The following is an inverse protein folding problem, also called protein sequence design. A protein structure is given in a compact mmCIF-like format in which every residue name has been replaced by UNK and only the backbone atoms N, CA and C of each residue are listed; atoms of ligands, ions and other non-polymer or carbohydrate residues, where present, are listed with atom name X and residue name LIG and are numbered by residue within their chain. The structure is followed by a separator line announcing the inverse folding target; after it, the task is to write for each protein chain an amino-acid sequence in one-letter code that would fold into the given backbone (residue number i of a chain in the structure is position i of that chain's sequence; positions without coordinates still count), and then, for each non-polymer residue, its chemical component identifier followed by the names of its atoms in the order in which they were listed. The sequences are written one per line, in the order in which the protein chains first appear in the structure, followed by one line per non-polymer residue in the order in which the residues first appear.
data_IF_762990015941
#
_entry.id   IF_762990015941
#
_cell.length_a   1.000
_cell.length_b   1.000
_cell.length_c   1.000
_cell.angle_alpha   90.00
_cell.angle_beta   90.00
_cell.angle_gamma   90.00
#
_symmetry.space_group_name_H-M   'P 1'
#
loop_
_entity.id
_entity.type
_entity.pdbx_description
1 polymer ?
#
# COMPACT_ATOMS: atom_id res chain seq x y z
N UNK A 1 -6.37 13.63 26.58
CA UNK A 1 -6.41 14.13 25.62
C UNK A 1 -6.01 13.22 24.55
N UNK A 2 -7.31 12.59 23.89
CA UNK A 2 -7.05 10.94 22.82
C UNK A 2 -6.74 12.48 21.42
N UNK A 3 -5.14 12.48 21.40
CA UNK A 3 -5.02 13.03 20.03
C UNK A 3 -5.30 12.40 19.18
N UNK A 4 -6.41 12.62 18.09
CA UNK A 4 -6.87 12.05 16.66
C UNK A 4 -5.82 12.45 15.96
N UNK A 5 -5.41 11.47 14.88
CA UNK A 5 -4.44 12.12 13.74
C UNK A 5 -4.99 13.44 13.04
N UNK A 6 -3.76 13.99 13.00
CA UNK A 6 -3.81 15.33 12.02
C UNK A 6 -4.57 14.88 10.85
N UNK A 7 -5.36 15.97 10.20
CA UNK A 7 -6.20 15.73 9.19
C UNK A 7 -5.25 15.36 7.79
N UNK A 8 -4.04 15.56 8.14
CA UNK A 8 -2.90 15.13 6.64
C UNK A 8 -2.76 13.66 7.24
N UNK A 9 -2.60 13.27 8.48
CA UNK A 9 -2.63 11.81 9.10
C UNK A 9 -3.53 11.09 8.09
N UNK A 10 -4.99 11.24 8.21
CA UNK A 10 -6.17 10.67 8.22
C UNK A 10 -5.91 10.79 6.84
N UNK A 11 -5.66 11.54 5.69
CA UNK A 11 -5.95 11.75 4.29
C UNK A 11 -4.52 10.91 4.00
N UNK A 12 -3.60 10.88 4.43
CA UNK A 12 -2.35 9.55 4.34
C UNK A 12 -3.03 8.49 4.45
N UNK A 13 -3.50 8.26 5.23
CA UNK A 13 -4.00 6.66 5.91
C UNK A 13 -4.79 6.04 4.72
N UNK A 14 -5.76 6.79 3.89
CA UNK A 14 -7.01 6.63 3.23
C UNK A 14 -6.11 6.27 1.99
N UNK A 15 -4.79 7.28 1.23
CA UNK A 15 -4.61 7.26 0.47
C UNK A 15 -3.79 5.95 0.39
N UNK A 16 -3.18 5.63 1.53
CA UNK A 16 -2.32 4.06 1.72
C UNK A 16 -3.25 2.85 1.27
N UNK A 17 -4.69 3.44 2.69
CA UNK A 17 -5.57 2.39 1.97
C UNK A 17 -6.13 1.69 0.50
N UNK A 18 -6.42 3.09 -0.02
CA UNK A 18 -7.11 2.82 -1.49
C UNK A 18 -6.23 2.40 -2.41
N UNK A 19 -4.60 2.41 -2.49
CA UNK A 19 -3.37 1.93 -2.81
C UNK A 19 -3.27 0.35 -2.78
N UNK A 20 -3.13 0.02 -1.10
CA UNK A 20 -3.15 -0.99 -0.86
C UNK A 20 -4.45 -2.33 -1.50
N UNK A 21 -5.69 -1.55 -1.55
CA UNK A 21 -6.93 -2.06 -1.78
C UNK A 21 -6.91 -2.38 -3.91
N UNK A 22 -5.95 -1.87 -4.11
CA UNK A 22 -5.74 -1.66 -5.62
C UNK A 22 -4.91 -2.40 -6.23
N UNK A 23 -3.58 -2.22 -5.42
CA UNK A 23 -2.32 -3.24 -5.88
C UNK A 23 -1.94 -4.51 -5.26
N UNK A 24 -2.84 -4.44 -3.81
CA UNK A 24 -2.59 -5.86 -2.94
C UNK A 24 -3.82 -6.84 -2.80
N UNK A 25 -4.55 -7.58 -3.99
CA UNK A 25 -5.36 -7.95 -4.37
C UNK A 25 -5.35 -9.53 -3.72
N UNK A 26 -6.38 -9.75 -3.38
CA UNK A 26 -5.90 -11.22 -2.78
C UNK A 26 -5.31 -12.30 -4.44
N UNK A 27 -5.24 -12.28 -5.31
CA UNK A 27 -4.95 -12.91 -6.37
C UNK A 27 -3.42 -12.48 -6.76
N UNK A 28 -3.10 -11.51 -6.43
CA UNK A 28 -1.59 -10.91 -6.78
C UNK A 28 -1.16 -11.98 -5.31
N UNK A 29 -1.67 -11.51 -4.25
CA UNK A 29 -0.86 -12.15 -2.98
C UNK A 29 -1.24 -13.46 -3.27
N UNK A 30 -2.09 -14.01 -3.80
CA UNK A 30 -1.42 -15.70 -4.02
C UNK A 30 -0.98 -15.98 -4.99
N UNK A 31 -0.63 -15.14 -5.91
CA UNK A 31 0.73 -15.12 -6.89
C UNK A 31 1.95 -15.11 -6.66
N UNK A 32 2.15 -14.19 -5.43
CA UNK A 32 3.13 -13.96 -4.80
C UNK A 32 3.77 -15.26 -3.87
N UNK A 33 2.63 -15.98 -3.28
CA UNK A 33 3.04 -17.00 -1.91
C UNK A 33 3.62 -18.19 -3.68
N UNK A 34 2.97 -17.93 -4.43
CA UNK A 34 3.51 -19.58 -5.20
C UNK A 34 4.76 -19.78 -5.91
N UNK A 35 5.34 -18.00 -6.10
CA UNK A 35 6.55 -17.83 -6.31
C UNK A 35 6.85 -16.93 -7.53
N UNK A 36 5.31 -16.88 -8.66
CA UNK A 36 5.45 -16.49 -9.43
C UNK A 36 5.36 -14.58 -9.51
N UNK A 37 5.44 -13.83 -8.39
CA UNK A 37 5.55 -12.70 -8.26
C UNK A 37 6.83 -12.11 -7.41
N UNK A 38 7.58 -12.79 -7.60
CA UNK A 38 9.14 -12.19 -6.73
C UNK A 38 9.28 -10.39 -6.87
N UNK A 39 9.06 -9.96 -7.62
CA UNK A 39 8.85 -8.01 -7.64
C UNK A 39 8.04 -7.71 -7.03
N UNK A 40 6.52 -8.10 -6.78
CA UNK A 40 5.35 -7.54 -5.70
C UNK A 40 5.88 -6.96 -4.72
N UNK A 41 6.88 -7.30 -3.45
CA UNK A 41 6.78 -6.83 -2.89
C UNK A 41 7.92 -5.57 -2.90
N UNK A 42 7.97 -5.30 -3.74
CA UNK A 42 9.24 -4.04 -4.46
C UNK A 42 8.34 -3.14 -5.21
N UNK A 43 7.08 -3.77 -5.54
CA UNK A 43 6.39 -2.81 -6.83
C UNK A 43 5.58 -1.94 -5.60
N UNK A 44 5.27 -2.93 -4.43
CA UNK A 44 4.34 -2.00 -2.99
C UNK A 44 5.02 -1.07 -2.61
N UNK A 45 6.88 -1.38 -2.36
CA UNK A 45 7.59 -0.74 -1.73
C UNK A 45 7.45 0.75 -2.25
N UNK A 46 7.82 0.34 -3.80
CA UNK A 46 8.07 1.63 -4.59
C UNK A 46 6.94 2.82 -5.11
N UNK A 47 5.74 2.14 -5.02
CA UNK A 47 4.43 2.68 -4.92
C UNK A 47 4.32 3.66 -3.76
N UNK A 48 4.50 3.21 -2.85
CA UNK A 48 4.33 4.01 -0.90
C UNK A 48 5.39 4.60 -1.36
N UNK A 49 6.69 4.83 -1.99
CA UNK A 49 7.40 5.91 -1.67
C UNK A 49 7.52 6.50 -2.86
N UNK A 50 6.75 6.39 -4.20
CA UNK A 50 6.84 7.49 -5.50
C UNK A 50 5.98 8.18 -5.60
N UNK A 51 5.09 8.58 -4.95
CA UNK A 51 4.08 9.78 -5.08
C UNK A 51 4.28 10.77 -4.30
N UNK A 52 5.52 11.51 -4.08
CA UNK A 52 5.67 12.30 -3.02
C UNK A 52 7.08 13.00 -4.45
N UNK A 53 6.90 13.34 -5.30
CA UNK A 53 7.79 14.57 -6.31
C UNK A 53 6.50 15.37 -7.51
#
# INVERSE_FOLDING_TARGET
MYFGLSEEQQSFQEIIRKFLEDEATIDKIKLFNKGDLADFPEAIQKGSLGTWY
#
